data_IF_154405680387
#
_entry.id   IF_154405680387
#
_cell.length_a   1.000
_cell.length_b   1.000
_cell.length_c   1.000
_cell.angle_alpha   90.00
_cell.angle_beta   90.00
_cell.angle_gamma   90.00
#
_symmetry.space_group_name_H-M   'P 1'
#
loop_
_entity.id
_entity.type
_entity.pdbx_description
1 polymer ?
#
# COMPACT_ATOMS: atom_id res chain seq x y z
N UNK A 1 17.66 2.56 -3.51
CA UNK A 1 17.75 2.35 -2.00
C UNK A 1 16.65 4.15 -1.03
N UNK A 2 15.84 4.02 -1.13
CA UNK A 2 14.99 5.24 -0.26
C UNK A 2 15.44 6.28 0.40
N UNK A 3 16.94 5.83 0.65
CA UNK A 3 17.56 7.01 1.06
C UNK A 3 18.17 7.97 0.62
N UNK A 4 18.36 8.44 -0.45
CA UNK A 4 18.54 9.74 -1.22
C UNK A 4 18.11 10.77 -0.85
N UNK A 5 18.82 11.88 -1.17
CA UNK A 5 18.89 13.26 -0.94
C UNK A 5 17.81 13.35 -1.95
N UNK A 6 17.24 13.23 -2.82
CA UNK A 6 16.27 13.78 -3.61
C UNK A 6 14.85 12.64 -3.06
N UNK A 7 14.65 11.73 -2.48
CA UNK A 7 13.57 11.37 -1.89
C UNK A 7 12.90 12.34 -0.81
N UNK A 8 14.51 12.42 -0.07
CA UNK A 8 13.70 13.89 1.02
C UNK A 8 13.55 15.06 0.54
N UNK A 9 13.95 15.53 -0.42
CA UNK A 9 13.32 16.91 -0.75
C UNK A 9 12.22 16.56 -1.43
N UNK A 10 12.01 15.30 -1.91
CA UNK A 10 10.52 15.22 -2.49
C UNK A 10 9.41 15.17 -1.43
N UNK A 11 9.85 14.47 -0.31
CA UNK A 11 8.90 14.38 0.71
C UNK A 11 8.69 15.95 1.57
N UNK A 12 9.85 16.68 1.68
CA UNK A 12 9.78 18.48 2.26
C UNK A 12 8.71 18.86 0.86
N UNK A 13 8.88 18.67 -0.60
CA UNK A 13 7.86 19.32 -1.23
C UNK A 13 6.50 19.22 -1.15
N UNK A 14 6.14 17.42 -0.96
CA UNK A 14 4.63 16.77 -1.16
C UNK A 14 4.48 17.18 0.51
N UNK A 15 5.01 17.46 1.08
CA UNK A 15 4.80 17.84 3.04
C UNK A 15 4.22 19.45 2.32
N UNK A 16 4.81 20.60 1.76
CA UNK A 16 4.79 22.01 1.63
C UNK A 16 3.29 22.08 0.73
N UNK A 17 3.51 21.29 -0.88
CA UNK A 17 2.39 20.94 -1.55
C UNK A 17 0.95 20.42 -0.86
N UNK A 18 0.76 19.56 -0.08
CA UNK A 18 0.08 19.31 0.76
C UNK A 18 -0.47 20.31 1.60
N UNK A 19 0.03 21.34 2.26
CA UNK A 19 0.22 21.81 3.09
C UNK A 19 -0.75 23.32 2.49
N UNK A 20 -0.57 23.99 1.27
CA UNK A 20 -1.18 24.69 0.78
C UNK A 20 -2.71 24.32 -0.43
N UNK A 21 -2.10 23.09 -0.94
CA UNK A 21 -3.58 22.75 -2.08
C UNK A 21 -4.69 22.25 -1.26
N UNK A 22 -5.67 22.54 -1.93
CA UNK A 22 -7.31 21.70 -1.98
C UNK A 22 -7.03 20.41 -2.25
N UNK A 23 -6.25 20.22 -3.18
CA UNK A 23 -6.33 18.72 -3.48
C UNK A 23 -5.00 18.18 -2.68
N UNK A 24 -5.06 17.40 -2.23
CA UNK A 24 -4.00 16.80 -1.58
C UNK A 24 -3.45 15.42 -2.82
N UNK A 25 -2.04 15.47 -2.57
CA UNK A 25 -1.87 14.46 -3.04
C UNK A 25 -1.23 12.98 -1.92
N UNK A 26 -1.67 12.26 -2.51
CA UNK A 26 -1.50 10.82 -1.02
C UNK A 26 -0.68 9.51 -1.97
N UNK A 27 0.41 9.57 -0.98
CA UNK A 27 1.49 8.58 -1.18
C UNK A 27 1.19 7.45 -0.18
N UNK A 28 1.25 6.42 -0.97
CA UNK A 28 0.61 4.75 -0.27
C UNK A 28 1.67 3.87 -0.90
N UNK A 29 2.09 2.69 -0.27
CA UNK A 29 2.73 1.57 -0.35
C UNK A 29 1.82 1.10 -1.08
N UNK A 30 1.76 -0.10 -2.19
CA UNK A 30 0.92 -1.26 -2.40
C UNK A 30 1.68 -2.37 -2.53
N UNK A 31 2.56 -2.82 -2.43
CA UNK A 31 4.09 -3.60 -2.73
C UNK A 31 3.68 -4.72 -1.14
N UNK A 32 4.21 -5.64 -1.19
CA UNK A 32 3.59 -6.55 -0.30
C UNK A 32 4.73 -7.88 -0.04
N UNK A 33 6.04 -7.02 0.80
CA UNK A 33 7.35 -7.36 0.22
C UNK A 33 7.39 -8.56 1.44
N UNK A 34 8.23 -9.65 0.84
CA UNK A 34 8.15 -11.00 1.94
C UNK A 34 8.79 -11.12 2.70
N UNK A 35 10.21 -10.55 2.52
CA UNK A 35 11.16 -10.11 3.81
C UNK A 35 11.21 -9.18 4.77
N UNK A 36 10.35 -8.50 4.56
CA UNK A 36 9.75 -6.88 5.37
C UNK A 36 8.34 -7.01 5.40
N UNK A 37 8.04 -7.79 6.10
CA UNK A 37 6.51 -8.17 6.59
C UNK A 37 6.10 -7.16 6.98
N UNK A 38 4.94 -6.38 6.26
CA UNK A 38 3.66 -5.44 6.82
C UNK A 38 3.67 -6.20 8.22
N UNK A 39 3.43 -5.69 9.55
CA UNK A 39 2.61 -6.32 10.50
C UNK A 39 2.04 -5.39 11.54
N UNK A 40 1.47 -6.02 12.37
CA UNK A 40 0.64 -5.34 13.30
C UNK A 40 1.36 -4.30 14.15
N UNK A 41 2.40 -4.80 13.84
CA UNK A 41 3.24 -3.78 14.43
C UNK A 41 3.19 -2.47 13.61
N UNK A 42 3.75 -2.54 12.43
CA UNK A 42 3.99 -1.59 11.66
C UNK A 42 2.44 -0.55 11.62
N UNK A 43 1.08 -0.86 11.26
CA UNK A 43 0.32 -0.80 11.73
C UNK A 43 0.12 0.03 12.98
N UNK A 44 0.37 -0.40 13.95
CA UNK A 44 0.49 0.06 15.52
C UNK A 44 1.21 1.38 16.05
N UNK A 45 3.01 1.64 14.92
CA UNK A 45 3.44 2.75 15.03
C UNK A 45 2.64 3.78 13.95
N UNK A 46 2.34 3.16 12.92
CA UNK A 46 1.13 4.24 12.23
C UNK A 46 0.14 5.07 12.97
N UNK A 47 -0.30 4.21 13.65
CA UNK A 47 -1.54 4.72 14.48
C UNK A 47 -1.20 5.89 15.17
N UNK A 48 0.31 4.95 15.77
CA UNK A 48 0.46 6.15 16.78
C UNK A 48 0.91 7.47 16.31
N UNK A 49 1.82 7.24 15.08
CA UNK A 49 1.83 8.30 14.37
C UNK A 49 0.61 9.48 14.15
N UNK A 50 -0.32 9.34 13.59
CA UNK A 50 -1.44 9.74 12.76
C UNK A 50 -1.56 10.36 13.81
N UNK A 51 -2.34 9.67 15.47
CA UNK A 51 -2.88 10.10 16.00
C UNK A 51 -2.23 10.01 17.29
N UNK A 52 -2.07 11.65 17.78
CA UNK A 52 -1.28 12.56 18.87
C UNK A 52 -2.06 11.66 20.27
N UNK A 53 -3.04 11.25 20.29
CA UNK A 53 -4.57 11.25 21.34
C UNK A 53 -4.51 9.84 21.62
N UNK A 54 -3.11 9.75 22.52
CA UNK A 54 -3.53 8.39 23.41
C UNK A 54 -4.91 8.47 24.24
N UNK A 55 -5.54 9.23 24.23
CA UNK A 55 -6.83 9.42 25.07
C UNK A 55 -7.80 8.78 24.31
N UNK A 56 -7.64 8.33 23.64
CA UNK A 56 -8.77 7.74 23.00
C UNK A 56 -8.79 6.20 23.59
N UNK A 57 -9.70 5.77 24.33
CA UNK A 57 -10.32 4.39 24.51
C UNK A 57 -10.11 3.22 23.62
N UNK A 58 -10.83 3.59 22.33
CA UNK A 58 -11.20 2.70 21.16
C UNK A 58 -10.20 2.77 20.75
N UNK A 59 -8.91 3.42 20.51
CA UNK A 59 -7.77 3.58 19.82
C UNK A 59 -6.92 2.71 20.44
N UNK A 60 -6.70 3.04 21.97
CA UNK A 60 -6.03 2.27 22.68
C UNK A 60 -6.47 1.27 22.85
N UNK A 61 -7.62 0.73 22.38
CA UNK A 61 -8.04 -1.23 22.42
C UNK A 61 -7.51 -1.36 21.41
N UNK A 62 -7.81 -1.02 20.24
CA UNK A 62 -7.42 -1.44 19.28
C UNK A 62 -5.95 -1.48 18.77
N UNK A 63 -4.95 -0.79 19.55
CA UNK A 63 -3.79 -0.64 19.55
C UNK A 63 -3.27 -1.73 20.15
N UNK A 64 -3.76 -2.03 21.96
CA UNK A 64 -3.89 -3.37 22.35
C UNK A 64 -4.02 -4.42 21.70
N UNK A 65 -5.43 -4.54 20.70
CA UNK A 65 -5.41 -5.58 19.91
C UNK A 65 -4.72 -5.71 18.90
N UNK A 66 -3.73 -5.07 18.50
CA UNK A 66 -2.58 -4.82 17.31
C UNK A 66 -1.29 -5.73 18.00
N UNK A 67 -1.03 -5.44 19.21
CA UNK A 67 0.64 -5.83 20.27
C UNK A 67 -0.13 -7.22 20.51
N UNK A 68 -1.35 -7.72 20.72
CA UNK A 68 -1.81 -8.89 21.13
C UNK A 68 -1.39 -9.79 19.73
N UNK A 69 -0.74 -10.38 19.62
CA UNK A 69 -0.27 -11.77 18.35
C UNK A 69 -1.14 -12.70 18.44
N UNK A 70 -2.13 -12.54 19.19
CA UNK A 70 -3.28 -14.02 18.81
C UNK A 70 -3.54 -14.53 17.60
N UNK A 71 -3.19 -16.07 17.60
CA UNK A 71 -3.71 -16.33 16.13
C UNK A 71 -4.96 -16.29 15.50
N UNK A 72 -5.83 -16.03 16.43
CA UNK A 72 -7.31 -15.80 15.54
C UNK A 72 -8.19 -14.80 15.75
N UNK A 73 -6.79 -13.06 16.13
CA UNK A 73 -7.76 -12.08 16.39
C UNK A 73 -7.53 -11.52 14.90
N UNK A 74 -7.36 -11.52 14.02
CA UNK A 74 -7.39 -10.44 13.48
C UNK A 74 -8.68 -10.40 12.37
N UNK A 75 -9.46 -11.69 12.17
CA UNK A 75 -11.11 -10.94 11.99
C UNK A 75 -11.44 -10.67 13.24
N UNK A 76 -10.87 -10.31 14.56
CA UNK A 76 -12.20 -9.75 15.59
C UNK A 76 -11.33 -8.39 15.77
N UNK A 77 -10.28 -7.98 14.70
CA UNK A 77 -9.75 -6.31 14.79
C UNK A 77 -10.26 -6.31 13.55
N UNK A 78 -10.62 -6.37 12.62
CA UNK A 78 -11.72 -6.35 11.24
C UNK A 78 -13.37 -5.77 11.82
N UNK A 79 -13.77 -6.65 12.75
CA UNK A 79 -15.28 -6.75 13.05
C UNK A 79 -14.81 -5.49 14.30
N UNK A 80 -13.92 -5.56 14.71
CA UNK A 80 -13.42 -4.14 15.56
C UNK A 80 -13.82 -2.92 15.06
N UNK A 81 -13.06 -2.48 14.04
CA UNK A 81 -12.99 -1.31 13.03
C UNK A 81 -13.83 -1.38 12.19
N UNK A 82 -14.81 -2.36 11.91
CA UNK A 82 -15.85 -2.33 10.62
C UNK A 82 -17.35 -2.20 12.08
N UNK A 83 -17.49 -2.28 13.52
CA UNK A 83 -18.34 -2.33 14.19
C UNK A 83 -18.39 -0.35 15.06
N UNK A 84 -17.13 0.35 14.70
CA UNK A 84 -17.04 1.51 15.92
C UNK A 84 -17.18 2.12 14.59
N UNK A 85 -18.26 2.81 14.36
CA UNK A 85 -17.85 4.44 13.48
C UNK A 85 -17.35 5.40 14.16
N UNK A 86 -17.02 5.35 15.45
CA UNK A 86 -15.56 6.00 15.73
C UNK A 86 -14.53 6.47 14.99
N UNK A 87 -13.83 4.84 14.52
CA UNK A 87 -12.67 5.48 13.60
C UNK A 87 -12.70 6.09 12.54
N UNK A 88 -14.54 6.00 11.74
CA UNK A 88 -14.39 6.80 10.59
C UNK A 88 -14.31 8.36 11.19
N UNK A 89 -14.95 8.72 12.09
CA UNK A 89 -15.31 9.86 12.84
C UNK A 89 -13.65 10.23 13.24
N UNK A 90 -13.23 9.89 13.92
CA UNK A 90 -11.59 10.14 14.60
C UNK A 90 -10.57 10.17 13.36
N UNK A 91 -10.09 9.38 13.27
CA UNK A 91 -9.52 9.07 11.84
C UNK A 91 -9.56 9.22 10.54
N UNK A 92 -10.29 9.50 9.97
CA UNK A 92 -11.31 9.57 9.10
C UNK A 92 -12.11 7.93 7.93
N UNK A 93 -12.33 8.21 7.39
CA UNK A 93 -13.31 7.47 6.91
C UNK A 93 -12.49 6.74 5.71
N UNK A 94 -11.44 7.10 4.73
CA UNK A 94 -10.35 6.67 4.48
C UNK A 94 -9.15 5.88 4.57
N UNK A 95 -8.76 6.53 5.78
CA UNK A 95 -7.75 5.89 6.74
C UNK A 95 -8.23 4.68 6.98
N UNK A 96 -9.67 4.62 7.74
CA UNK A 96 -10.14 3.54 8.32
C UNK A 96 -10.55 2.13 7.22
N UNK A 97 -11.02 2.77 6.39
CA UNK A 97 -10.74 1.69 4.71
C UNK A 97 -9.63 1.29 4.70
N UNK A 98 -8.11 1.83 5.03
CA UNK A 98 -7.13 1.57 4.21
C UNK A 98 -6.65 0.17 5.79
N UNK A 99 -6.61 0.91 7.14
CA UNK A 99 -6.52 0.31 7.94
C UNK A 99 -7.10 -1.58 7.41
N UNK A 100 -8.48 -1.16 7.33
CA UNK A 100 -9.09 -2.45 7.63
C UNK A 100 -8.55 -3.32 6.13
N UNK A 101 -8.06 -2.62 4.69
CA UNK A 101 -7.46 -3.18 3.85
C UNK A 101 -6.11 -3.87 4.56
N UNK A 102 -5.50 -3.30 5.15
CA UNK A 102 -4.27 -3.47 5.36
C UNK A 102 -3.73 -5.03 6.21
N UNK A 103 -5.01 -4.88 7.32
CA UNK A 103 -5.55 -6.13 8.10
C UNK A 103 -6.02 -7.19 7.48
N UNK A 104 -7.09 -7.49 6.22
CA UNK A 104 -7.35 -8.51 5.47
C UNK A 104 -6.22 -8.67 4.59
N UNK A 105 -5.10 -7.76 4.20
CA UNK A 105 -3.65 -8.60 3.42
C UNK A 105 -2.97 -9.26 4.35
N UNK A 106 -2.56 -8.52 6.02
CA UNK A 106 -1.77 -9.49 6.32
C UNK A 106 -2.36 -10.83 6.56
N UNK A 107 -3.75 -10.77 7.18
CA UNK A 107 -4.32 -12.35 7.02
C UNK A 107 -4.35 -12.76 5.56
N UNK A 108 -4.05 -12.62 4.26
CA UNK A 108 -3.81 -13.45 3.25
C UNK A 108 -2.53 -14.10 3.39
N UNK A 109 -1.82 -12.78 3.48
CA UNK A 109 -0.25 -13.21 3.87
C UNK A 109 0.51 -14.89 4.71
N UNK A 110 -0.74 -14.68 5.74
CA UNK A 110 -0.65 -15.20 7.07
C UNK A 110 -0.94 -17.17 6.46
N UNK A 111 -2.04 -17.05 5.63
CA UNK A 111 -2.97 -18.23 4.80
C UNK A 111 -1.56 -19.11 4.22
N UNK A 112 -0.37 -18.03 3.36
CA UNK A 112 0.14 -18.74 2.18
C UNK A 112 2.11 -18.89 2.95
N UNK A 113 2.06 -19.92 2.62
CA UNK A 113 3.58 -20.10 3.66
C UNK A 113 4.78 -19.60 2.64
N UNK A 114 4.49 -19.64 1.34
CA UNK A 114 5.63 -18.96 0.25
C UNK A 114 4.52 -18.21 -0.41
N UNK A 115 5.08 -17.09 -0.78
CA UNK A 115 4.85 -16.36 -1.84
C UNK A 115 5.28 -16.02 -3.38
N UNK A 116 4.86 -16.65 -3.97
CA UNK A 116 5.35 -16.68 -5.30
C UNK A 116 5.27 -15.34 -5.81
N UNK A 117 6.26 -15.23 -6.85
CA UNK A 117 6.15 -13.43 -7.50
C UNK A 117 5.29 -13.17 -8.14
N UNK A 118 4.24 -13.81 -8.61
CA UNK A 118 2.93 -13.79 -9.31
C UNK A 118 2.17 -13.50 -8.28
N UNK A 119 1.60 -14.15 -6.91
CA UNK A 119 1.07 -13.97 -5.86
C UNK A 119 1.18 -12.72 -5.45
N UNK A 120 2.52 -11.94 -5.00
CA UNK A 120 3.06 -10.50 -4.80
C UNK A 120 2.67 -9.72 -6.14
N UNK A 121 2.73 -10.11 -7.31
CA UNK A 121 2.05 -9.05 -7.92
C UNK A 121 1.09 -8.81 -8.29
N UNK A 122 0.49 -10.11 -8.02
CA UNK A 122 -1.53 -10.00 -7.80
C UNK A 122 -1.56 -9.14 -6.36
N UNK A 123 -1.27 -9.41 -5.29
CA UNK A 123 -1.68 -8.64 -4.53
C UNK A 123 -0.93 -7.09 -4.37
N UNK A 124 -0.07 -7.17 -5.59
CA UNK A 124 0.47 -5.41 -5.66
C UNK A 124 -1.01 -4.73 -6.45
N UNK A 125 -1.51 -5.42 -7.49
CA UNK A 125 -2.40 -5.28 -8.31
C UNK A 125 -3.78 -4.60 -7.02
N UNK A 126 -3.94 -5.70 -6.51
CA UNK A 126 -5.68 -5.73 -5.73
C UNK A 126 -5.46 -4.37 -5.11
N UNK A 127 -4.06 -3.95 -3.88
CA UNK A 127 -3.60 -3.58 -3.73
C UNK A 127 -3.81 -1.84 -4.23
N UNK A 128 -3.94 -1.51 -5.37
CA UNK A 128 -3.70 -0.34 -6.40
C UNK A 128 -5.13 -0.30 -6.85
N UNK A 129 -5.36 -1.33 -6.65
CA UNK A 129 -7.23 -1.58 -7.49
C UNK A 129 -8.00 -0.75 -6.56
N UNK A 130 -8.04 -1.47 -5.22
CA UNK A 130 -8.69 -1.09 -3.67
C UNK A 130 -8.41 0.44 -3.77
N UNK A 131 -6.91 1.05 -3.94
CA UNK A 131 -6.87 2.27 -3.42
C UNK A 131 -7.53 3.03 -4.66
N UNK A 132 -7.16 3.03 -5.61
CA UNK A 132 -8.14 3.41 -6.78
C UNK A 132 -9.49 3.65 -6.69
N UNK A 133 -10.05 2.69 -6.48
CA UNK A 133 -11.65 2.33 -6.40
C UNK A 133 -11.83 3.37 -4.99
N UNK A 134 -11.49 3.16 -3.79
CA UNK A 134 -11.67 3.97 -2.66
C UNK A 134 -11.44 5.52 -3.22
N UNK A 135 -10.49 5.87 -3.81
CA UNK A 135 -10.46 7.64 -4.35
C UNK A 135 -10.81 8.09 -4.90
N UNK A 136 -11.05 7.15 -6.02
CA UNK A 136 -11.64 7.61 -7.76
C UNK A 136 -13.00 8.05 -7.40
N UNK A 137 -14.19 7.17 -6.39
CA UNK A 137 -15.40 7.25 -6.19
C UNK A 137 -15.96 8.73 -6.90
N UNK A 138 -15.79 9.86 -6.87
CA UNK A 138 -16.15 10.81 -7.14
C UNK A 138 -15.19 11.87 -7.90
N UNK A 139 -14.08 11.65 -8.50
CA UNK A 139 -13.35 12.27 -9.43
C UNK A 139 -12.13 11.52 -10.21
N UNK A 140 -12.12 12.33 -10.94
CA UNK A 140 -11.06 11.55 -12.16
C UNK A 140 -9.73 11.41 -11.33
N UNK A 141 -9.22 10.54 -11.16
CA UNK A 141 -8.05 10.39 -10.52
C UNK A 141 -6.47 10.11 -11.67
N UNK A 142 -5.76 10.84 -11.22
CA UNK A 142 -4.38 10.39 -11.83
C UNK A 142 -3.33 9.78 -10.74
N UNK A 143 -2.91 8.46 -11.12
CA UNK A 143 -2.15 7.57 -10.29
C UNK A 143 -0.78 7.54 -11.09
N UNK A 144 0.07 7.38 -10.61
CA UNK A 144 1.52 7.13 -10.84
C UNK A 144 1.93 6.56 -9.83
N UNK A 145 2.73 4.42 -10.40
CA UNK A 145 3.27 3.61 -9.33
C UNK A 145 4.81 3.49 -9.61
N UNK A 146 5.46 3.81 -9.07
CA UNK A 146 6.83 3.54 -9.09
C UNK A 146 6.65 1.85 -8.63
N UNK A 147 7.51 1.37 -9.72
CA UNK A 147 8.53 0.23 -9.03
C UNK A 147 9.36 -0.64 -10.32
N UNK A 148 9.87 -1.46 -9.89
CA UNK A 148 10.90 -1.67 -10.77
C UNK A 148 10.17 -2.54 -11.75
N UNK A 149 10.67 -2.19 -13.18
CA UNK A 149 10.29 -2.86 -14.19
C UNK A 149 9.89 -3.73 -14.46
N UNK A 150 11.09 -5.37 -13.96
CA UNK A 150 10.09 -6.29 -13.97
C UNK A 150 8.78 -6.85 -13.31
N UNK A 151 8.17 -5.46 -12.59
CA UNK A 151 6.93 -5.51 -12.16
C UNK A 151 5.60 -4.53 -12.84
N UNK A 152 6.42 -3.82 -13.31
CA UNK A 152 5.64 -2.18 -13.98
C UNK A 152 5.19 -3.05 -16.12
N UNK A 153 6.05 -4.08 -15.92
CA UNK A 153 5.88 -4.63 -17.27
C UNK A 153 4.34 -5.56 -17.65
N UNK A 154 4.18 -5.52 -18.62
CA UNK A 154 2.61 -6.21 -19.02
C UNK A 154 3.02 -7.21 -20.59
N UNK A 155 4.33 -7.11 -21.01
CA UNK A 155 4.22 -7.70 -22.01
C UNK A 155 4.97 -9.63 -21.28
N UNK A 156 3.99 -9.91 -20.25
CA UNK A 156 4.43 -11.62 -19.94
C UNK A 156 4.94 -12.31 -20.94
N UNK A 157 4.53 -12.43 -21.58
CA UNK A 157 4.86 -13.48 -23.09
C UNK A 157 6.00 -13.74 -23.77
N UNK A 158 7.04 -12.71 -23.54
CA UNK A 158 8.37 -12.31 -23.57
C UNK A 158 9.59 -12.54 -22.82
N UNK A 159 9.20 -12.88 -21.59
CA UNK A 159 10.30 -13.44 -20.46
C UNK A 159 9.94 -14.44 -20.21
N UNK A 160 10.26 -15.94 -20.93
CA UNK A 160 10.42 -17.19 -20.56
C UNK A 160 11.11 -17.43 -19.30
N UNK A 161 11.24 -16.27 -18.30
CA UNK A 161 11.97 -16.66 -17.12
C UNK A 161 10.25 -16.49 -15.97
N UNK A 162 9.39 -16.20 -16.07
CA UNK A 162 8.46 -15.93 -15.30
C UNK A 162 7.30 -16.67 -15.47
N UNK A 163 6.67 -17.69 -15.31
CA UNK A 163 5.50 -18.52 -15.45
C UNK A 163 3.99 -17.89 -15.13
N UNK A 164 4.60 -16.62 -14.15
CA UNK A 164 3.06 -15.37 -14.05
C UNK A 164 3.28 -14.46 -14.06
N UNK A 165 2.18 -14.09 -14.55
CA UNK A 165 1.71 -12.26 -15.20
C UNK A 165 2.59 -11.66 -13.88
N UNK A 166 3.64 -10.22 -14.16
CA UNK A 166 3.57 -9.23 -13.28
C UNK A 166 2.58 -8.48 -13.41
N UNK A 167 2.66 -7.37 -12.05
CA UNK A 167 1.66 -6.40 -11.77
C UNK A 167 1.24 -5.39 -12.91
N UNK A 168 2.15 -5.19 -14.00
CA UNK A 168 1.93 -4.31 -15.20
C UNK A 168 0.62 -5.15 -16.22
N UNK A 169 1.23 -6.78 -16.25
CA UNK A 169 0.08 -7.36 -16.93
C UNK A 169 -1.54 -7.73 -16.45
N UNK A 170 -1.80 -7.56 -14.90
CA UNK A 170 -2.88 -6.79 -14.43
C UNK A 170 -3.86 -5.66 -14.50
N UNK A 171 -3.02 -5.17 -14.27
CA UNK A 171 -3.10 -3.61 -14.29
C UNK A 171 -3.50 -3.54 -15.76
N UNK A 172 -3.07 -3.83 -16.92
CA UNK A 172 -3.28 -3.14 -18.35
C UNK A 172 -4.42 -4.47 -18.80
N UNK A 173 -4.79 -5.23 -18.22
CA UNK A 173 -5.87 -6.08 -18.81
C UNK A 173 -7.52 -4.85 -18.26
N UNK A 174 -7.30 -4.54 -16.89
CA UNK A 174 -8.42 -3.95 -16.31
C UNK A 174 -8.56 -2.20 -16.42
N UNK A 175 -7.41 -1.54 -17.05
CA UNK A 175 -7.06 -0.39 -17.37
C UNK A 175 -7.27 -0.18 -18.70
N UNK A 176 -7.16 -1.02 -19.37
CA UNK A 176 -6.86 -1.06 -20.82
C UNK A 176 -6.11 -0.26 -21.15
N UNK A 177 -6.61 0.99 -22.00
CA UNK A 177 -5.61 2.27 -22.66
C UNK A 177 -5.01 3.18 -21.46
N UNK A 178 -5.90 3.39 -20.49
CA UNK A 178 -5.52 4.46 -19.54
C UNK A 178 -4.41 3.99 -18.50
N UNK A 179 -4.14 2.46 -18.61
CA UNK A 179 -2.58 2.31 -17.94
C UNK A 179 -1.42 2.32 -19.18
N UNK A 180 -0.29 2.92 -18.96
CA UNK A 180 0.98 2.83 -19.74
C UNK A 180 1.62 3.24 -18.56
N UNK A 181 3.18 1.93 -19.34
CA UNK A 181 4.33 2.39 -18.52
C UNK A 181 5.42 2.76 -19.07
N UNK A 182 6.32 3.49 -18.15
CA UNK A 182 7.17 4.14 -18.99
C UNK A 182 8.53 3.41 -18.52
N UNK A 183 9.14 3.03 -19.07
CA UNK A 183 10.52 2.82 -18.59
C UNK A 183 11.76 3.64 -18.94
N UNK A 184 12.15 3.81 -17.33
CA UNK A 184 13.92 4.44 -17.77
C UNK A 184 14.80 3.47 -17.12
N UNK A 185 15.97 3.31 -18.31
CA UNK A 185 16.80 2.77 -18.65
C UNK A 185 18.31 3.15 -18.44
N UNK A 186 18.86 2.84 -18.06
CA UNK A 186 20.72 3.34 -17.69
C UNK A 186 21.37 3.12 -18.89
N UNK A 187 21.41 4.23 -19.74
CA UNK A 187 22.74 3.24 -20.61
C UNK A 187 23.76 3.92 -20.75
N UNK A 188 24.26 4.12 -19.34
CA UNK A 188 25.88 3.40 -19.11
C UNK A 188 26.00 3.94 -17.56
N UNK A 189 27.00 3.86 -17.20
CA UNK A 189 27.31 4.63 -15.81
C UNK A 189 28.06 3.77 -14.82
N UNK A 190 28.76 4.13 -13.64
CA UNK A 190 28.89 3.53 -12.68
C UNK A 190 27.88 2.93 -11.37
N UNK A 191 27.66 1.42 -10.72
CA UNK A 191 26.92 1.41 -9.84
C UNK A 191 27.94 1.43 -8.52
N UNK A 192 27.78 2.41 -7.85
CA UNK A 192 28.25 2.25 -6.55
C UNK A 192 27.65 1.37 -5.96
N UNK A 193 29.21 0.45 -5.56
CA UNK A 193 28.45 -0.44 -4.77
C UNK A 193 28.44 -0.58 -3.20
#
# INVERSE_FOLDING_TARGET
SLYSEEWVDFFVWLKEYNAKMKNKVWLLGIDYEYEYRFTELDLFEYLVAVNHTASNPYIAEFCRMLLLQEKDSNQKKISFLQSHNYFKDEIGLYESKILEHCLQTIIQARKQPVLSFSLRDKVMFENLDFLFGLFSKNKAMKTAVYSHFGHANYSALETRMVSDPPFGSFAKRVYGDDFFVVGIFVGGGETLN
#
